data_IF_909212900875
#
_entry.id   IF_909212900875
#
_cell.length_a   1.000
_cell.length_b   1.000
_cell.length_c   1.000
_cell.angle_alpha   90.00
_cell.angle_beta   90.00
_cell.angle_gamma   90.00
#
_symmetry.space_group_name_H-M   'P 1'
#
loop_
_entity.id
_entity.type
_entity.pdbx_description
1 polymer ?
#
# COMPACT_ATOMS: atom_id res chain seq x y z
N UNK A 1 -2.89 14.86 -15.91
CA UNK A 1 -3.45 13.95 -14.90
C UNK A 1 -3.01 12.97 -14.95
N UNK A 2 -1.60 13.15 -13.68
CA UNK A 2 -0.67 11.78 -13.89
C UNK A 2 -1.58 10.66 -12.64
N UNK A 3 -1.97 9.33 -12.88
CA UNK A 3 -2.30 8.79 -12.51
C UNK A 3 -1.62 8.01 -11.35
N UNK A 4 -1.56 7.93 -10.58
CA UNK A 4 -0.96 7.39 -9.25
C UNK A 4 -1.28 6.20 -9.12
N UNK A 5 -1.20 5.35 -10.17
CA UNK A 5 -1.06 3.64 -10.14
C UNK A 5 -0.04 3.05 -9.25
N UNK A 6 -0.46 3.08 -7.96
CA UNK A 6 0.74 2.77 -6.64
C UNK A 6 0.48 1.39 -6.93
N UNK A 7 0.57 0.44 -7.72
CA UNK A 7 0.66 -0.94 -7.70
C UNK A 7 1.84 -1.43 -7.57
N UNK A 8 1.60 -2.12 -7.12
CA UNK A 8 3.04 -2.54 -6.72
C UNK A 8 3.40 -4.24 -7.10
N UNK A 9 3.90 -4.79 -7.88
CA UNK A 9 3.66 -5.88 -8.74
C UNK A 9 4.34 -7.05 -7.66
N UNK A 10 4.20 -7.72 -7.29
CA UNK A 10 4.69 -8.87 -6.37
C UNK A 10 4.98 -10.10 -7.10
N UNK A 11 6.15 -10.67 -7.33
CA UNK A 11 6.40 -12.07 -7.97
C UNK A 11 5.85 -13.16 -6.84
N UNK A 12 4.44 -13.99 -7.56
CA UNK A 12 3.97 -15.12 -7.03
C UNK A 12 3.81 -15.83 -8.18
N UNK A 13 4.09 -17.04 -8.05
CA UNK A 13 3.45 -18.49 -8.64
C UNK A 13 2.21 -18.59 -8.85
N UNK A 14 1.97 -19.18 -9.83
CA UNK A 14 0.63 -19.62 -10.27
C UNK A 14 -0.13 -20.57 -8.96
N UNK A 15 0.91 -21.19 -8.15
CA UNK A 15 0.65 -21.85 -7.06
C UNK A 15 -0.01 -21.21 -6.15
N UNK A 16 1.05 -20.26 -5.77
CA UNK A 16 0.43 -19.01 -4.55
C UNK A 16 -0.98 -18.23 -4.89
N UNK A 17 -0.97 -18.07 -6.20
CA UNK A 17 -1.59 -17.42 -6.13
C UNK A 17 -2.85 -17.91 -6.78
N UNK A 18 -3.00 -19.27 -6.87
CA UNK A 18 -4.44 -20.42 -6.27
C UNK A 18 -4.80 -20.58 -4.62
N UNK A 19 -3.37 -20.67 -4.46
CA UNK A 19 -3.77 -21.25 -2.67
C UNK A 19 -4.57 -19.97 -2.30
N UNK A 20 -3.67 -18.29 -2.85
CA UNK A 20 -3.98 -17.36 -1.74
C UNK A 20 -5.84 -17.29 -1.90
N UNK A 21 -6.38 -17.48 -3.21
CA UNK A 21 -8.02 -17.42 -3.44
C UNK A 21 -8.60 -18.61 -3.08
N UNK A 22 -8.09 -19.56 -2.83
CA UNK A 22 -9.43 -20.44 -1.99
C UNK A 22 -9.29 -19.76 -0.50
N UNK A 23 -7.91 -19.85 -0.03
CA UNK A 23 -8.29 -18.95 1.27
C UNK A 23 -8.98 -18.21 1.64
N UNK A 24 -8.76 -17.22 0.58
CA UNK A 24 -9.65 -15.86 0.54
C UNK A 24 -11.14 -16.17 0.36
N UNK A 25 -11.76 -17.29 -0.57
CA UNK A 25 -12.95 -17.66 -1.06
C UNK A 25 -13.50 -18.42 0.82
N UNK A 26 -12.69 -18.78 1.35
CA UNK A 26 -13.15 -19.95 2.69
C UNK A 26 -13.64 -18.94 3.52
N UNK A 27 -12.68 -17.41 3.28
CA UNK A 27 -12.81 -16.20 4.34
C UNK A 27 -13.98 -15.67 4.11
N UNK A 28 -14.87 -15.48 2.46
CA UNK A 28 -15.67 -15.01 1.84
C UNK A 28 -15.14 -13.41 1.75
N UNK A 29 -13.89 -13.43 1.68
CA UNK A 29 -13.27 -11.95 1.37
C UNK A 29 -12.64 -12.13 -0.01
N UNK A 30 -12.17 -11.20 -0.93
CA UNK A 30 -11.36 -10.83 -1.93
C UNK A 30 -9.90 -11.40 -1.98
N UNK A 31 -8.96 -12.02 -2.72
CA UNK A 31 -7.76 -12.22 -2.97
C UNK A 31 -6.88 -10.96 -2.22
N UNK A 32 -7.33 -9.73 -2.20
CA UNK A 32 -6.72 -8.53 -2.15
C UNK A 32 -6.99 -7.88 -0.52
N UNK A 33 -8.35 -8.23 -0.07
CA UNK A 33 -8.43 -8.16 1.65
C UNK A 33 -7.41 -9.06 2.14
N UNK A 34 -7.72 -10.30 1.50
CA UNK A 34 -7.15 -11.38 2.59
C UNK A 34 -5.29 -11.40 2.40
N UNK A 35 -5.09 -11.08 1.46
CA UNK A 35 -3.49 -10.55 1.57
C UNK A 35 -2.73 -9.59 2.25
N UNK A 36 -3.96 -8.55 2.42
CA UNK A 36 -3.82 -7.16 2.72
C UNK A 36 -3.98 -7.98 5.04
N UNK A 37 -4.72 -8.56 5.04
CA UNK A 37 -4.85 -8.88 6.48
C UNK A 37 -3.71 -10.08 6.86
N UNK A 38 -3.02 -11.15 5.82
CA UNK A 38 -2.26 -11.50 6.39
C UNK A 38 -0.54 -10.96 6.58
N UNK A 39 -0.52 -9.74 6.10
CA UNK A 39 0.86 -9.19 5.60
C UNK A 39 0.51 -8.00 7.39
N UNK A 40 -1.07 -7.52 8.11
CA UNK A 40 -0.80 -7.12 9.01
C UNK A 40 -0.46 -7.76 9.90
N UNK A 41 -1.18 -8.99 9.88
CA UNK A 41 -0.90 -10.47 11.05
C UNK A 41 0.53 -10.73 11.03
N UNK A 42 1.20 -10.66 9.60
CA UNK A 42 2.91 -10.64 9.70
C UNK A 42 3.57 -9.48 10.56
N UNK A 43 3.17 -8.72 10.36
CA UNK A 43 3.87 -7.18 10.87
C UNK A 43 3.60 -7.18 12.10
N UNK A 44 2.35 -8.09 12.88
CA UNK A 44 2.53 -7.83 14.37
C UNK A 44 3.07 -8.90 14.85
N UNK A 45 3.54 -10.15 14.43
CA UNK A 45 4.22 -11.58 14.67
C UNK A 45 5.64 -11.19 14.33
N UNK A 46 6.35 -10.33 13.33
CA UNK A 46 7.88 -10.40 13.02
C UNK A 46 8.45 -9.19 14.27
N UNK A 47 7.63 -8.96 15.08
CA UNK A 47 8.16 -7.77 16.63
C UNK A 47 9.45 -6.84 16.01
N UNK A 48 9.86 -6.63 14.78
CA UNK A 48 11.11 -5.88 14.32
C UNK A 48 10.65 -4.17 14.57
N UNK A 49 11.37 -3.52 15.47
CA UNK A 49 11.09 -2.26 15.61
C UNK A 49 11.94 -1.41 14.45
N UNK A 50 12.85 -1.77 14.09
CA UNK A 50 13.03 -1.24 12.65
C UNK A 50 12.31 -1.25 11.95
N UNK A 51 11.99 -2.49 11.12
CA UNK A 51 10.98 -2.60 10.15
C UNK A 51 9.85 -1.79 10.53
N UNK A 52 9.35 -1.81 11.27
CA UNK A 52 8.57 -0.55 11.78
C UNK A 52 8.48 0.39 11.69
N UNK A 53 9.37 1.49 12.03
CA UNK A 53 9.84 2.61 12.43
C UNK A 53 10.22 2.78 10.47
N UNK A 54 11.13 1.88 9.74
CA UNK A 54 11.00 1.90 8.60
C UNK A 54 9.53 2.32 7.73
N UNK A 55 8.77 1.51 8.17
CA UNK A 55 7.71 1.51 7.14
C UNK A 55 6.74 2.55 7.35
N UNK A 56 6.77 3.11 8.80
CA UNK A 56 5.82 4.38 9.57
C UNK A 56 6.75 6.08 8.96
N UNK A 57 8.40 6.10 8.57
CA UNK A 57 9.07 6.44 7.90
C UNK A 57 7.96 7.16 6.39
N UNK A 58 8.24 5.72 6.07
CA UNK A 58 7.60 5.70 4.59
C UNK A 58 6.50 6.30 4.39
N UNK A 59 5.43 6.16 4.60
CA UNK A 59 4.11 6.37 5.02
C UNK A 59 3.83 8.05 5.40
N UNK A 60 4.85 8.58 6.19
CA UNK A 60 4.80 9.90 6.36
C UNK A 60 5.72 10.59 5.18
N UNK A 61 6.56 9.96 4.85
CA UNK A 61 7.30 10.42 3.84
C UNK A 61 6.19 10.64 2.24
N UNK A 62 5.34 9.82 2.25
CA UNK A 62 4.21 9.49 1.28
C UNK A 62 3.55 10.90 1.22
N UNK A 63 2.70 10.90 2.86
CA UNK A 63 1.79 12.11 3.12
C UNK A 63 2.25 13.54 2.66
N UNK A 64 3.55 13.48 3.08
CA UNK A 64 4.20 14.73 3.01
C UNK A 64 4.54 15.05 1.11
N UNK A 65 4.91 14.21 0.92
CA UNK A 65 4.47 14.60 -0.91
C UNK A 65 3.28 14.46 -1.23
N UNK A 66 2.43 13.77 -0.67
CA UNK A 66 0.99 13.86 -1.40
C UNK A 66 0.48 15.59 -1.12
N UNK A 67 0.63 16.05 0.09
CA UNK A 67 0.74 17.12 0.47
C UNK A 67 1.09 18.57 0.15
N UNK A 68 2.35 18.21 -0.49
CA UNK A 68 3.32 19.12 -1.26
C UNK A 68 2.60 19.16 -2.94
N UNK A 69 2.75 17.93 -3.25
CA UNK A 69 2.00 17.92 -4.40
C UNK A 69 0.33 18.80 -4.80
N UNK A 70 -0.60 18.81 -3.90
CA UNK A 70 -1.54 19.04 -4.07
C UNK A 70 -1.34 20.64 -3.49
N UNK A 71 -0.55 21.32 -2.53
CA UNK A 71 -0.07 22.55 -2.70
C UNK A 71 0.37 22.94 -3.84
N UNK A 72 1.59 22.18 -4.70
CA UNK A 72 1.79 22.87 -5.97
C UNK A 72 0.77 22.90 -6.88
N UNK A 73 -0.17 22.09 -6.65
CA UNK A 73 -1.19 21.68 -7.94
C UNK A 73 -2.16 22.70 -7.62
N UNK A 74 -2.46 23.02 -6.83
CA UNK A 74 -3.43 24.29 -6.16
C UNK A 74 -3.01 26.08 -6.56
N UNK A 75 -1.17 25.84 -6.16
CA UNK A 75 -0.98 27.25 -6.62
C UNK A 75 -0.89 27.05 -8.17
N UNK A 76 -0.38 26.32 -8.68
CA UNK A 76 -0.92 26.36 -10.28
C UNK A 76 -1.91 26.32 -10.77
N UNK A 77 -2.90 26.11 -9.86
CA UNK A 77 -4.59 26.58 -11.08
C UNK A 77 -5.01 27.76 -10.51
N UNK A 78 -4.79 27.96 -8.92
CA UNK A 78 -5.16 29.48 -8.62
C UNK A 78 -4.57 30.85 -8.48
N UNK A 79 -3.24 30.39 -8.46
CA UNK A 79 -2.01 31.41 -8.52
C UNK A 79 -1.04 31.90 -9.38
N UNK A 80 -1.44 32.15 -10.58
CA UNK A 80 -0.69 33.42 -11.24
C UNK A 80 -1.76 34.14 -11.89
N UNK A 81 -1.73 35.43 -11.73
CA UNK A 81 -1.57 36.74 -12.34
C UNK A 81 -0.38 37.24 -11.23
#
# INVERSE_FOLDING_TARGET
>A
MTRLETHQQVPVTPQERAELRELAAAHGVSPGIFARALLMHARGLLGDPVLAARIDAEKRGRATRSSEAATTAARARWGVK
#
